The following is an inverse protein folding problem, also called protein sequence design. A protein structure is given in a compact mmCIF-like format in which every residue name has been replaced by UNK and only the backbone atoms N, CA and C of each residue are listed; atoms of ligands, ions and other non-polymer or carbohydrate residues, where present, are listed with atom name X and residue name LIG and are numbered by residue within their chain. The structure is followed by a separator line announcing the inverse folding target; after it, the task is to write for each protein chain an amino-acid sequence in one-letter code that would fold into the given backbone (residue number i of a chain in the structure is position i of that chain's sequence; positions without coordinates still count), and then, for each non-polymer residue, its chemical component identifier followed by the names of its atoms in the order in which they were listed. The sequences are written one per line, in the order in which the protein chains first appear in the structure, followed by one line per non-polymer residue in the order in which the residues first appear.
data_IF_157205113795
#
_entry.id   IF_157205113795
#
_cell.length_a   1.000
_cell.length_b   1.000
_cell.length_c   1.000
_cell.angle_alpha   90.00
_cell.angle_beta   90.00
_cell.angle_gamma   90.00
#
_symmetry.space_group_name_H-M   'P 1'
#
loop_
_entity.id
_entity.type
_entity.pdbx_description
1 polymer ?
#
# COMPACT_ATOMS: atom_id res chain seq x y z
N UNK A 1 10.41 11.97 -14.57
CA UNK A 1 10.99 12.40 -13.12
C UNK A 1 11.37 14.20 -13.57
N UNK A 2 12.86 14.37 -14.20
CA UNK A 2 13.12 15.66 -14.57
C UNK A 2 12.42 16.60 -15.34
N UNK A 3 11.35 16.23 -15.28
CA UNK A 3 10.42 17.62 -16.15
C UNK A 3 9.63 18.42 -15.52
N UNK A 4 9.36 17.63 -13.82
CA UNK A 4 8.98 18.61 -13.04
C UNK A 4 9.46 18.68 -12.01
N UNK A 5 10.65 19.52 -12.55
CA UNK A 5 11.61 20.13 -11.76
C UNK A 5 11.39 21.89 -12.27
N UNK A 6 10.99 22.33 -10.72
CA UNK A 6 11.05 24.05 -11.10
C UNK A 6 12.05 24.72 -11.64
N UNK A 7 12.22 25.36 -12.50
CA UNK A 7 12.93 25.69 -13.72
C UNK A 7 13.98 26.61 -12.75
N UNK A 8 13.97 27.39 -11.47
CA UNK A 8 14.62 27.77 -10.83
C UNK A 8 15.60 27.28 -9.57
N UNK A 9 15.33 26.33 -9.44
CA UNK A 9 15.56 25.50 -7.94
C UNK A 9 17.38 24.72 -7.54
N UNK A 10 17.56 24.48 -9.01
CA UNK A 10 19.23 23.34 -8.86
C UNK A 10 19.83 23.82 -9.84
N UNK A 11 21.24 23.60 -9.83
CA UNK A 11 21.87 24.10 -10.60
C UNK A 11 22.23 22.76 -11.48
N UNK A 12 22.78 23.35 -12.43
CA UNK A 12 23.02 22.20 -13.67
C UNK A 12 23.86 20.73 -13.21
N UNK A 13 24.61 21.30 -12.16
CA UNK A 13 25.56 19.85 -11.50
C UNK A 13 25.00 19.23 -10.70
N UNK A 14 23.59 19.57 -9.83
CA UNK A 14 22.71 18.97 -8.70
C UNK A 14 21.47 18.33 -9.75
N UNK A 15 21.09 18.97 -10.58
CA UNK A 15 20.64 18.09 -11.56
C UNK A 15 21.00 16.39 -12.10
N UNK A 16 22.90 16.93 -12.49
CA UNK A 16 23.10 15.69 -13.42
C UNK A 16 23.40 14.56 -11.86
N UNK A 17 23.67 15.10 -10.88
CA UNK A 17 23.66 14.28 -9.84
C UNK A 17 22.43 13.21 -9.55
N UNK A 18 21.43 14.41 -9.36
CA UNK A 18 20.17 13.48 -8.89
C UNK A 18 19.79 12.54 -9.72
N UNK A 19 20.14 12.87 -11.58
CA UNK A 19 19.74 12.11 -12.40
C UNK A 19 20.62 10.79 -12.28
N UNK A 20 21.97 11.37 -12.21
CA UNK A 20 22.82 9.65 -11.74
C UNK A 20 22.45 8.83 -10.91
N UNK A 21 22.27 9.75 -9.60
CA UNK A 21 21.78 8.79 -8.86
C UNK A 21 20.25 7.67 -8.66
N UNK A 22 19.21 8.41 -9.46
CA UNK A 22 18.02 7.68 -9.82
C UNK A 22 18.36 6.86 -10.62
N UNK A 23 19.16 6.59 -11.77
CA UNK A 23 19.50 5.89 -12.52
C UNK A 23 20.11 4.98 -12.26
N UNK A 24 21.58 5.44 -11.00
CA UNK A 24 22.34 4.17 -10.48
C UNK A 24 21.43 3.32 -9.39
N UNK A 25 20.30 3.86 -8.98
CA UNK A 25 19.16 2.76 -8.33
C UNK A 25 17.88 3.38 -8.01
N UNK A 26 18.48 2.54 -9.62
CA UNK A 26 16.65 2.51 -10.33
C UNK A 26 16.02 1.53 -10.26
N UNK A 27 16.14 0.11 -9.43
CA UNK A 27 15.92 -0.96 -8.68
C UNK A 27 15.06 -0.29 -7.14
N UNK A 28 15.08 0.45 -6.71
CA UNK A 28 14.77 1.23 -5.75
C UNK A 28 13.55 2.27 -5.85
N UNK A 29 12.76 2.59 -7.12
CA UNK A 29 11.88 3.39 -7.31
C UNK A 29 10.69 1.99 -8.10
N UNK A 30 9.57 2.30 -8.19
CA UNK A 30 8.39 1.97 -8.64
C UNK A 30 7.74 2.56 -9.39
N UNK A 31 7.55 3.01 -10.60
CA UNK A 31 6.51 3.69 -11.65
C UNK A 31 5.26 3.39 -11.62
N UNK A 32 4.61 1.96 -11.52
CA UNK A 32 3.98 0.79 -11.74
C UNK A 32 3.67 0.09 -10.77
N UNK A 33 2.58 -0.54 -10.56
CA UNK A 33 2.12 -1.73 -9.82
C UNK A 33 3.12 -2.94 -9.99
N UNK A 34 3.64 -3.12 -11.09
CA UNK A 34 4.15 -4.44 -11.76
C UNK A 34 5.86 -4.35 -11.38
N UNK A 35 6.25 -2.69 -10.90
CA UNK A 35 7.42 -2.73 -10.53
C UNK A 35 7.82 -2.54 -9.42
N UNK A 36 6.72 -2.64 -8.17
CA UNK A 36 6.73 -2.70 -6.85
C UNK A 36 7.45 -3.91 -6.03
N UNK A 37 8.42 -3.82 -5.59
CA UNK A 37 9.10 -4.65 -4.64
C UNK A 37 8.22 -5.09 -3.19
N UNK A 38 8.66 -6.47 -3.10
CA UNK A 38 8.28 -6.37 -1.63
C UNK A 38 9.55 -6.96 -0.50
N UNK A 39 9.41 -6.98 0.76
CA UNK A 39 10.13 -7.24 1.61
C UNK A 39 10.98 -8.68 1.49
N UNK A 40 11.94 -8.18 1.63
CA UNK A 40 12.95 -9.82 2.00
C UNK A 40 12.18 -10.69 3.39
N UNK A 41 11.83 -11.82 2.48
CA UNK A 41 11.61 -12.59 3.86
C UNK A 41 12.55 -13.09 5.17
N UNK A 42 14.01 -12.70 4.58
CA UNK A 42 15.07 -13.22 5.51
C UNK A 42 14.53 -12.01 6.86
N UNK A 43 14.35 -10.96 6.25
CA UNK A 43 14.44 -9.64 7.35
C UNK A 43 12.97 -9.35 8.12
N UNK A 44 12.04 -9.66 6.77
CA UNK A 44 10.30 -9.40 7.58
C UNK A 44 9.96 -10.80 6.93
N UNK A 45 10.01 -11.48 8.06
CA UNK A 45 9.51 -12.85 7.66
C UNK A 45 7.72 -12.23 7.60
N UNK A 46 6.89 -13.30 7.30
CA UNK A 46 5.64 -13.46 7.26
C UNK A 46 5.14 -12.82 8.29
N UNK A 47 3.89 -11.77 8.18
CA UNK A 47 3.51 -11.42 9.26
C UNK A 47 2.46 -12.23 9.76
N UNK A 48 1.99 -12.94 11.01
CA UNK A 48 0.97 -13.08 11.87
C UNK A 48 0.21 -11.94 12.03
N UNK A 49 -1.28 -12.48 12.34
CA UNK A 49 -1.92 -11.32 12.91
C UNK A 49 -2.56 -11.83 14.51
N UNK A 50 -2.07 -11.20 15.16
CA UNK A 50 -2.27 -11.71 16.65
C UNK A 50 -3.85 -11.51 16.81
N UNK A 51 -4.49 -12.48 17.31
CA UNK A 51 -5.87 -12.50 17.82
C UNK A 51 -6.28 -13.03 18.87
N UNK A 52 -7.48 -12.61 19.48
CA UNK A 52 -7.61 -13.15 21.02
C UNK A 52 -8.36 -14.59 20.73
N UNK A 53 -9.20 -15.20 21.31
CA UNK A 53 -9.77 -16.26 21.20
C UNK A 53 -11.16 -15.79 20.88
N UNK A 54 -11.72 -16.15 19.44
CA UNK A 54 -13.00 -15.83 19.00
C UNK A 54 -13.73 -17.09 18.14
N UNK A 55 -14.81 -16.47 17.13
CA UNK A 55 -15.66 -17.53 16.73
C UNK A 55 -15.32 -16.80 15.32
N UNK A 56 -14.90 -17.30 14.08
CA UNK A 56 -15.40 -17.02 13.04
C UNK A 56 -16.11 -16.78 12.10
N UNK A 57 -16.31 -15.83 11.43
CA UNK A 57 -17.57 -15.03 11.10
C UNK A 57 -17.34 -15.09 9.50
N UNK A 58 -19.11 -15.02 9.20
CA UNK A 58 -19.61 -15.20 7.44
C UNK A 58 -20.78 -13.69 7.71
N UNK A 59 -19.80 -12.42 7.19
CA UNK A 59 -20.27 -11.36 6.73
C UNK A 59 -21.00 -11.01 5.08
N UNK A 60 -22.35 -10.98 5.16
CA UNK A 60 -23.20 -10.94 4.11
C UNK A 60 -21.83 -9.99 3.04
N UNK A 61 -21.99 -10.41 1.40
CA UNK A 61 -21.55 -9.18 0.97
C UNK A 61 -22.52 -7.77 0.73
N UNK A 62 -21.86 -6.72 0.75
CA UNK A 62 -22.47 -5.88 0.22
C UNK A 62 -22.97 -5.69 -1.05
N UNK A 63 -24.20 -5.08 -1.35
CA UNK A 63 -24.38 -4.97 -2.93
C UNK A 63 -23.80 -4.08 -4.00
N UNK A 64 -22.88 -4.73 -5.29
CA UNK A 64 -22.13 -3.48 -5.53
C UNK A 64 -22.96 -2.80 -6.88
N UNK A 65 -22.99 -1.31 -6.79
CA UNK A 65 -23.90 -0.75 -8.00
C UNK A 65 -23.48 -1.21 -9.19
N UNK A 66 -24.33 -1.49 -9.98
CA UNK A 66 -24.04 -1.87 -11.07
C UNK A 66 -23.58 -0.79 -12.20
N UNK A 67 -23.33 0.10 -11.79
CA UNK A 67 -22.60 1.15 -12.60
C UNK A 67 -21.20 1.06 -12.57
N UNK A 68 -20.55 -0.04 -11.53
CA UNK A 68 -19.22 0.08 -11.42
C UNK A 68 -19.02 -1.96 -11.23
N UNK A 69 -19.90 -2.08 -11.74
CA UNK A 69 -19.93 -3.90 -11.52
C UNK A 69 -18.51 -4.21 -12.38
N UNK A 70 -18.63 -4.13 -13.38
CA UNK A 70 -17.64 -4.40 -14.77
C UNK A 70 -16.23 -3.94 -14.16
N UNK A 71 -15.93 -2.72 -13.51
CA UNK A 71 -14.57 -1.92 -12.92
C UNK A 71 -14.32 -2.48 -11.92
N UNK A 72 -15.11 -3.10 -10.86
CA UNK A 72 -15.18 -4.11 -9.88
C UNK A 72 -14.52 -5.24 -10.22
N UNK A 73 -14.79 -6.53 -11.36
CA UNK A 73 -14.35 -7.80 -11.63
C UNK A 73 -13.08 -7.17 -11.94
N UNK A 74 -12.95 -6.46 -13.18
CA UNK A 74 -11.66 -6.08 -13.54
C UNK A 74 -10.76 -5.73 -12.34
N UNK A 75 -10.74 -4.86 -11.63
CA UNK A 75 -9.81 -4.72 -10.55
C UNK A 75 -9.46 -6.20 -9.52
N UNK A 76 -10.52 -6.70 -9.62
CA UNK A 76 -10.16 -8.69 -8.61
C UNK A 76 -9.42 -8.90 -9.32
N UNK A 77 -9.48 -9.54 -10.67
CA UNK A 77 -8.83 -10.00 -11.60
C UNK A 77 -7.37 -9.82 -11.30
N UNK A 78 -7.11 -8.22 -11.53
CA UNK A 78 -5.87 -7.52 -11.54
C UNK A 78 -5.14 -8.20 -10.48
N UNK A 79 -6.02 -7.99 -8.87
CA UNK A 79 -5.53 -8.45 -7.88
C UNK A 79 -4.86 -10.13 -8.01
N UNK A 80 -5.91 -10.57 -8.15
CA UNK A 80 -5.52 -11.79 -8.42
C UNK A 80 -4.19 -12.26 -9.26
N UNK A 81 -4.05 -11.65 -10.83
CA UNK A 81 -2.88 -11.74 -11.14
C UNK A 81 -1.80 -11.33 -10.99
N UNK A 82 -1.56 -9.95 -10.19
CA UNK A 82 -1.01 -9.78 -9.48
C UNK A 82 -0.35 -10.18 -8.19
N UNK A 83 -1.19 -11.78 -7.40
CA UNK A 83 -0.55 -12.46 -6.73
C UNK A 83 -1.53 -11.82 -5.33
N UNK A 84 -1.81 -10.58 -5.03
CA UNK A 84 -2.18 -10.31 -4.07
C UNK A 84 -3.53 -10.67 -3.28
N UNK A 85 -4.28 -11.07 -4.73
CA UNK A 85 -6.14 -12.02 -3.93
C UNK A 85 -5.59 -13.60 -5.09
N UNK A 86 -5.92 -14.46 -3.76
CA UNK A 86 -5.89 -15.64 -4.23
C UNK A 86 -7.30 -16.53 -3.74
N UNK A 87 -7.57 -16.98 -4.45
CA UNK A 87 -9.15 -18.36 -4.39
C UNK A 87 -8.54 -19.31 -3.02
N UNK A 88 -9.80 -18.98 -1.99
CA UNK A 88 -9.46 -19.82 -0.69
C UNK A 88 -10.74 -20.09 -0.23
N UNK A 89 -10.59 -21.39 0.97
CA UNK A 89 -11.45 -21.75 1.51
C UNK A 89 -11.06 -21.38 2.72
N UNK A 90 -12.06 -20.43 3.68
CA UNK A 90 -11.92 -19.88 4.63
C UNK A 90 -13.62 -19.69 5.37
N UNK A 91 -13.01 -20.47 6.94
CA UNK A 91 -14.02 -19.45 7.89
C UNK A 91 -14.43 -18.64 8.38
N UNK A 92 -13.72 -17.76 7.81
CA UNK A 92 -13.64 -16.27 7.81
C UNK A 92 -14.40 -15.23 6.43
N UNK A 93 -15.15 -14.36 6.43
CA UNK A 93 -15.53 -13.87 5.29
C UNK A 93 -16.27 -12.80 5.88
N UNK A 94 -15.27 -11.48 5.35
CA UNK A 94 -15.60 -10.26 5.43
C UNK A 94 -16.36 -9.41 4.13
N UNK A 95 -17.15 -8.53 4.54
CA UNK A 95 -18.02 -7.98 3.59
C UNK A 95 -16.79 -6.66 2.73
N UNK A 96 -17.53 -6.76 1.40
CA UNK A 96 -16.59 -5.87 0.37
C UNK A 96 -17.44 -4.94 0.02
N UNK A 97 -16.78 -3.75 -0.34
CA UNK A 97 -17.86 -2.84 -1.11
C UNK A 97 -16.72 -1.82 -2.33
N UNK A 98 -17.27 -1.48 -3.12
CA UNK A 98 -16.46 -0.66 -3.88
C UNK A 98 -16.39 0.71 -4.02
N UNK A 99 -16.10 1.61 -4.07
CA UNK A 99 -15.53 3.05 -4.11
C UNK A 99 -15.05 3.84 -5.82
N UNK A 100 -16.55 4.87 -6.09
CA UNK A 100 -15.88 4.99 -7.60
C UNK A 100 -14.58 6.19 -6.98
N UNK A 101 -13.55 6.38 -7.38
CA UNK A 101 -12.44 7.28 -7.98
C UNK A 101 -13.18 8.63 -9.01
N UNK A 102 -12.11 9.71 -8.67
CA UNK A 102 -12.56 10.69 -9.73
C UNK A 102 -12.56 9.88 -11.19
N UNK A 103 -12.82 10.78 -11.87
CA UNK A 103 -12.53 10.56 -13.40
C UNK A 103 -11.35 10.53 -14.24
N UNK A 104 -10.42 9.73 -14.45
CA UNK A 104 -9.71 9.45 -15.12
C UNK A 104 -8.59 8.50 -14.62
N UNK A 105 -8.82 8.06 -13.12
CA UNK A 105 -8.25 7.52 -11.90
C UNK A 105 -7.90 5.82 -12.80
N UNK A 106 -6.78 5.37 -12.76
CA UNK A 106 -6.22 4.23 -12.88
C UNK A 106 -5.75 3.37 -11.18
N UNK A 107 -6.92 2.31 -10.86
CA UNK A 107 -8.20 1.52 -11.67
C UNK A 107 -9.30 3.22 -10.97
N UNK A 108 -10.23 2.87 -11.53
CA UNK A 108 -11.53 3.63 -11.85
C UNK A 108 -12.05 3.77 -10.64
N UNK A 109 -11.96 2.49 -9.77
CA UNK A 109 -12.63 2.20 -8.21
C UNK A 109 -11.70 1.89 -7.19
N UNK A 110 -12.09 1.84 -5.91
CA UNK A 110 -10.94 1.52 -4.69
C UNK A 110 -12.22 0.45 -3.88
N UNK A 111 -11.34 -1.19 -4.33
CA UNK A 111 -12.25 -2.02 -3.59
C UNK A 111 -11.74 -1.99 -1.70
N UNK A 112 -12.58 -2.40 -0.81
CA UNK A 112 -12.40 -1.89 0.37
C UNK A 112 -13.23 -3.11 0.85
N UNK A 113 -12.38 -3.97 1.97
CA UNK A 113 -12.83 -5.05 2.45
C UNK A 113 -13.11 -4.30 3.84
N UNK A 114 -14.55 -4.57 4.56
CA UNK A 114 -14.80 -4.41 5.79
C UNK A 114 -14.20 -5.18 7.18
N UNK A 115 -12.82 -4.75 7.53
CA UNK A 115 -12.06 -5.15 8.44
C UNK A 115 -12.58 -5.21 9.88
N UNK A 116 -13.85 -4.36 10.22
CA UNK A 116 -13.98 -4.21 11.69
C UNK A 116 -14.08 -5.04 12.50
N UNK A 117 -14.95 -6.34 11.97
CA UNK A 117 -14.92 -7.70 13.11
C UNK A 117 -13.84 -7.96 13.18
N UNK A 118 -12.55 -8.14 12.37
CA UNK A 118 -11.15 -8.87 12.29
C UNK A 118 -10.37 -7.72 13.70
N UNK A 119 -10.69 -5.97 12.87
CA UNK A 119 -9.79 -5.16 14.21
C UNK A 119 -10.59 -5.47 15.73
N UNK A 120 -12.08 -6.44 15.87
CA UNK A 120 -12.39 -6.09 17.18
C UNK A 120 -11.50 -7.43 17.90
N UNK A 121 -10.89 -8.08 16.98
CA UNK A 121 -10.42 -9.66 17.68
C UNK A 121 -9.12 -9.96 17.44
N UNK A 122 -8.05 -8.79 17.03
CA UNK A 122 -6.70 -8.43 16.62
C UNK A 122 -6.34 -7.83 17.84
N UNK A 123 -5.22 -8.40 18.46
CA UNK A 123 -4.62 -7.45 19.66
C UNK A 123 -4.07 -6.56 19.20
N UNK A 124 -3.96 -5.14 19.48
CA UNK A 124 -3.37 -4.05 19.33
C UNK A 124 -2.23 -3.61 19.72
N UNK A 125 -0.60 -3.56 18.59
CA UNK A 125 0.47 -3.13 18.61
C UNK A 125 0.35 -1.94 19.48
N UNK A 126 1.45 -1.78 20.31
CA UNK A 126 1.97 -0.74 21.12
C UNK A 126 2.69 0.05 20.41
N UNK A 127 2.96 -0.09 19.06
CA UNK A 127 4.10 0.81 18.36
C UNK A 127 3.20 1.69 17.95
N UNK A 128 2.74 3.48 18.37
CA UNK A 128 2.75 4.64 18.30
C UNK A 128 3.92 4.92 17.26
N UNK A 129 3.38 5.80 16.34
CA UNK A 129 3.82 6.77 15.78
C UNK A 129 4.32 7.61 15.89
N UNK A 130 5.74 8.21 15.66
CA UNK A 130 6.65 8.95 16.25
C UNK A 130 5.69 10.24 16.57
N UNK A 131 5.87 11.34 17.32
CA UNK A 131 5.46 12.62 17.26
C UNK A 131 6.04 13.21 16.04
N UNK A 132 4.62 13.96 15.42
CA UNK A 132 5.30 14.48 13.91
C UNK A 132 5.65 15.78 14.44
N UNK A 133 5.55 16.46 15.50
CA UNK A 133 6.48 17.91 15.64
C UNK A 133 7.53 17.68 15.99
N UNK A 134 7.98 16.30 16.89
CA UNK A 134 9.35 16.21 17.34
C UNK A 134 10.20 16.09 15.70
N UNK A 135 9.24 14.57 15.29
CA UNK A 135 10.09 13.96 14.05
C UNK A 135 10.43 15.36 12.82
N UNK A 136 9.47 16.62 12.79
CA UNK A 136 9.74 17.46 11.78
C UNK A 136 10.66 18.30 12.72
N UNK A 137 10.73 18.59 13.85
CA UNK A 137 11.80 19.20 14.11
C UNK A 137 13.23 18.36 14.26
N UNK A 138 13.24 17.45 14.28
CA UNK A 138 14.55 16.84 14.07
C UNK A 138 15.19 17.10 12.89
N UNK A 139 14.36 17.89 11.65
CA UNK A 139 15.19 17.79 10.89
C UNK A 139 15.36 19.48 10.37
N UNK A 140 15.68 20.40 11.79
CA UNK A 140 16.06 22.06 11.46
C UNK A 140 17.17 22.29 11.26
N UNK A 141 17.22 22.81 10.45
CA UNK A 141 18.68 23.15 10.22
C UNK A 141 20.02 22.35 8.78
N UNK A 142 18.99 21.29 8.57
CA UNK A 142 19.06 20.75 7.19
C UNK A 142 19.27 21.59 6.25
N UNK A 143 20.27 21.81 4.94
CA UNK A 143 19.87 22.70 3.51
C UNK A 143 19.36 22.21 2.40
N UNK A 144 19.07 20.46 3.11
CA UNK A 144 18.33 19.91 1.53
C UNK A 144 17.32 18.80 2.35
N UNK A 145 16.01 18.74 1.78
CA UNK A 145 15.34 17.57 2.24
C UNK A 145 14.69 16.69 0.91
N UNK A 146 15.05 15.52 1.21
CA UNK A 146 13.94 14.58 0.50
C UNK A 146 13.03 13.87 1.07
N UNK A 147 11.87 13.83 0.00
CA UNK A 147 11.19 13.08 0.97
C UNK A 147 10.42 11.67 -0.47
N UNK A 148 10.49 10.95 0.55
CA UNK A 148 10.20 9.34 -0.44
C UNK A 148 8.69 8.76 0.24
N UNK A 149 8.12 8.13 -0.60
CA UNK A 149 7.06 7.43 -0.06
C UNK A 149 7.26 5.74 -0.56
N UNK A 150 6.78 5.29 0.04
CA UNK A 150 6.48 3.61 -0.74
C UNK A 150 5.23 3.73 -1.26
N UNK A 151 5.52 3.15 -2.57
CA UNK A 151 4.27 2.89 -3.79
C UNK A 151 3.14 2.21 -2.85
N UNK A 152 3.35 1.09 -1.99
CA UNK A 152 2.41 0.13 -1.68
C UNK A 152 2.92 -0.50 -0.34
N UNK A 153 3.54 0.08 0.61
CA UNK A 153 3.88 -0.04 1.88
C UNK A 153 3.25 -1.22 2.27
N UNK A 154 2.15 -1.37 2.83
CA UNK A 154 1.53 -2.25 3.85
C UNK A 154 1.09 -3.88 2.44
N UNK A 155 1.28 -3.55 0.97
CA UNK A 155 1.86 -5.09 0.12
C UNK A 155 3.02 -5.31 0.06
N UNK A 156 4.02 -5.12 0.60
CA UNK A 156 4.99 -5.11 0.72
C UNK A 156 5.58 -6.31 1.80
N UNK A 157 4.46 -6.51 2.61
CA UNK A 157 4.87 -7.64 3.56
C UNK A 157 3.66 -8.58 3.31
N UNK A 158 4.80 -9.94 3.17
CA UNK A 158 3.57 -11.05 3.65
C UNK A 158 2.71 -11.23 4.48
N UNK A 159 1.82 -12.23 4.42
CA UNK A 159 0.61 -12.39 5.47
C UNK A 159 0.81 -14.07 5.59
N UNK A 160 1.19 -14.20 7.12
CA UNK A 160 1.02 -15.45 7.44
C UNK A 160 -0.23 -16.65 7.01
N UNK A 161 0.00 -18.01 6.41
CA UNK A 161 -0.99 -18.75 5.53
C UNK A 161 -2.06 -19.53 7.23
N UNK A 162 -1.22 -19.13 8.42
CA UNK A 162 -2.10 -19.90 9.89
C UNK A 162 -2.44 -18.20 10.27
N UNK A 163 -2.81 -16.96 9.42
CA UNK A 163 -3.32 -16.17 10.15
C UNK A 163 -4.82 -15.98 9.91
#
# INVERSE_FOLDING_TARGET
MLKSIEASSLSKQEIDLIAWVVVQREYAFAFNHAEKGSFSREYFPDYEIPTIEHVPWQSKPIPIPKAIYDDVVAVIRDNEAAGRFEPTTSSYRSSLFAVAKKPGSDPPVHIVIDLQKLNSVTIRDSALPPNINEFAESFLGHALYGLFDLFSGFDARYVGIRS
#
